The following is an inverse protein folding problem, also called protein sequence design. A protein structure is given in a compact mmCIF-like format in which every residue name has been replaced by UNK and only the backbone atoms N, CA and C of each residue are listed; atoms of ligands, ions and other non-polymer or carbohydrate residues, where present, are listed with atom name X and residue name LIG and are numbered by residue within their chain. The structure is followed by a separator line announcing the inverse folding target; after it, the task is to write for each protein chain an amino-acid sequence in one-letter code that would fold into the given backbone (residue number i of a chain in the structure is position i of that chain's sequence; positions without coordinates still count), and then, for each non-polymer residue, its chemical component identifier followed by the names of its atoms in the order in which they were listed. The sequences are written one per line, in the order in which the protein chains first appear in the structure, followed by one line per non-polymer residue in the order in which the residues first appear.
data_IF_864020437268
#
_entry.id   IF_864020437268
#
_cell.length_a   1.000
_cell.length_b   1.000
_cell.length_c   1.000
_cell.angle_alpha   90.00
_cell.angle_beta   90.00
_cell.angle_gamma   90.00
#
_symmetry.space_group_name_H-M   'P 1'
#
loop_
_entity.id
_entity.type
_entity.pdbx_description
1 polymer ?
#
# COMPACT_ATOMS: atom_id res chain seq x y z
N UNK A 1 -27.04 -27.03 3.96
CA UNK A 1 -27.20 -25.67 3.22
C UNK A 1 -26.72 -26.13 2.30
N UNK A 2 -28.24 -25.93 1.27
CA UNK A 2 -28.06 -26.55 0.09
C UNK A 2 -27.83 -24.91 -0.94
N UNK A 3 -27.37 -25.34 -2.17
CA UNK A 3 -26.89 -24.00 -3.31
C UNK A 3 -25.67 -23.46 -3.15
N UNK A 4 -24.65 -24.24 -2.53
CA UNK A 4 -23.40 -23.45 -2.78
C UNK A 4 -22.09 -24.79 -2.75
N UNK A 5 -21.93 -24.82 -3.53
CA UNK A 5 -20.63 -25.74 -3.93
C UNK A 5 -19.25 -25.85 -3.64
N UNK A 6 -19.38 -25.35 -1.75
CA UNK A 6 -18.45 -25.20 -1.27
C UNK A 6 -17.75 -25.88 0.15
N UNK A 7 -16.43 -26.86 0.00
CA UNK A 7 -16.35 -27.31 1.50
C UNK A 7 -15.71 -26.40 2.18
N UNK A 8 -16.85 -26.57 3.83
CA UNK A 8 -15.65 -25.79 4.77
C UNK A 8 -15.12 -26.30 5.46
N UNK A 9 -13.66 -26.00 4.96
CA UNK A 9 -12.24 -26.89 5.76
C UNK A 9 -12.21 -26.76 7.17
N UNK A 10 -12.12 -25.57 7.61
CA UNK A 10 -11.92 -25.09 9.08
C UNK A 10 -13.05 -23.44 9.63
N UNK A 11 -13.45 -23.47 10.62
CA UNK A 11 -13.62 -22.42 10.72
C UNK A 11 -12.26 -21.25 11.50
N UNK A 12 -11.98 -20.24 10.78
CA UNK A 12 -11.37 -19.22 10.83
C UNK A 12 -11.62 -18.61 12.58
N UNK A 13 -10.41 -18.11 13.11
CA UNK A 13 -10.51 -17.69 14.49
C UNK A 13 -11.05 -16.22 14.09
N UNK A 14 -12.01 -15.79 15.00
CA UNK A 14 -12.55 -14.03 15.01
C UNK A 14 -10.56 -13.20 15.40
N UNK A 15 -10.79 -11.87 14.64
CA UNK A 15 -10.04 -11.50 14.43
C UNK A 15 -9.60 -10.98 16.19
N UNK A 16 -10.54 -10.82 17.04
CA UNK A 16 -10.19 -10.48 18.78
C UNK A 16 -9.81 -11.50 19.37
N UNK A 17 -9.75 -12.75 19.11
CA UNK A 17 -9.55 -13.89 19.65
C UNK A 17 -7.56 -13.92 18.85
N UNK A 18 -7.58 -13.19 17.64
CA UNK A 18 -6.08 -13.78 17.22
C UNK A 18 -4.84 -12.34 17.94
N UNK A 19 -5.91 -11.18 18.02
CA UNK A 19 -5.46 -10.21 18.05
C UNK A 19 -4.99 -9.83 20.23
N UNK A 20 -6.16 -10.75 20.95
CA UNK A 20 -5.77 -11.55 21.87
C UNK A 20 -4.16 -12.56 22.34
N UNK A 21 -4.37 -13.65 21.40
CA UNK A 21 -3.20 -14.24 20.62
C UNK A 21 -2.10 -13.78 20.88
N UNK A 22 -2.07 -13.10 19.90
CA UNK A 22 -0.66 -12.29 19.40
C UNK A 22 -0.40 -10.59 19.63
N UNK A 23 -0.77 -10.44 20.88
CA UNK A 23 -0.95 -9.08 21.30
C UNK A 23 0.27 -8.31 20.85
N UNK A 24 0.11 -6.96 20.60
CA UNK A 24 0.89 -5.74 20.57
C UNK A 24 0.93 -5.16 22.11
N UNK A 25 2.21 -4.95 22.60
CA UNK A 25 2.34 -4.23 23.66
C UNK A 25 1.97 -2.66 23.83
N UNK A 26 1.76 -1.97 25.35
CA UNK A 26 1.66 -0.49 25.01
C UNK A 26 1.92 0.35 24.22
N UNK A 27 3.86 -0.18 24.31
CA UNK A 27 5.00 0.85 23.72
C UNK A 27 4.28 0.90 22.26
N UNK A 28 4.02 -0.30 21.54
CA UNK A 28 4.34 -0.46 20.17
C UNK A 28 2.92 -0.26 19.74
N UNK A 29 1.99 -0.02 20.26
CA UNK A 29 0.64 0.76 20.07
C UNK A 29 0.71 2.13 20.31
N UNK A 30 1.97 2.54 20.93
CA UNK A 30 2.04 3.92 21.23
C UNK A 30 3.09 4.62 19.69
N UNK A 31 3.72 3.88 19.60
CA UNK A 31 5.20 3.90 18.15
C UNK A 31 4.02 4.07 16.71
N UNK A 32 3.25 2.75 16.76
CA UNK A 32 2.00 3.24 16.04
C UNK A 32 1.27 4.02 15.33
N UNK A 33 0.83 4.80 16.86
CA UNK A 33 -0.19 5.68 16.52
C UNK A 33 0.51 6.79 16.33
N UNK A 34 1.67 7.18 17.09
CA UNK A 34 2.31 8.37 16.64
C UNK A 34 2.93 8.67 14.92
N UNK A 35 3.14 7.10 14.39
CA UNK A 35 3.41 7.23 13.13
C UNK A 35 1.68 7.38 12.19
N UNK A 36 0.80 6.70 12.69
CA UNK A 36 -0.34 6.93 11.90
C UNK A 36 -0.22 8.13 12.34
N UNK A 37 -0.29 9.45 12.82
CA UNK A 37 -0.72 10.58 13.18
C UNK A 37 0.15 11.24 11.90
N UNK A 38 1.77 10.99 12.18
CA UNK A 38 2.22 11.80 11.16
C UNK A 38 2.21 11.48 9.82
N UNK A 39 1.28 10.67 9.56
CA UNK A 39 1.21 10.01 8.03
C UNK A 39 0.08 11.33 7.68
N UNK A 40 -1.23 11.36 8.91
CA UNK A 40 -2.10 11.60 8.94
C UNK A 40 -1.42 13.61 8.53
N UNK A 41 -0.94 13.87 9.23
CA UNK A 41 -0.41 15.53 9.14
C UNK A 41 0.25 15.90 7.67
N UNK A 42 1.16 14.68 6.94
CA UNK A 42 1.21 15.13 5.77
C UNK A 42 0.14 14.81 4.67
N UNK A 43 -0.65 14.00 5.01
CA UNK A 43 -1.94 13.76 3.80
C UNK A 43 -2.85 14.97 4.16
N UNK A 44 -2.70 15.83 5.36
CA UNK A 44 -4.04 16.87 5.33
C UNK A 44 -3.01 17.98 5.28
N UNK A 45 -1.71 18.12 4.92
CA UNK A 45 -0.67 19.17 4.60
C UNK A 45 -0.55 20.27 6.06
N UNK A 46 -0.15 19.72 7.17
CA UNK A 46 0.25 20.17 8.19
C UNK A 46 1.76 19.87 8.78
N UNK A 47 2.09 18.83 7.84
CA UNK A 47 3.33 18.52 7.73
C UNK A 47 4.23 18.51 6.54
N UNK A 48 4.77 19.05 6.13
CA UNK A 48 5.33 19.21 4.77
C UNK A 48 6.37 18.39 3.88
N UNK A 49 6.89 17.23 4.94
CA UNK A 49 7.64 16.30 4.52
C UNK A 49 6.91 15.51 3.24
N UNK A 50 7.52 14.43 2.33
CA UNK A 50 6.91 13.66 1.13
C UNK A 50 6.75 12.27 2.57
N UNK A 51 5.82 11.68 2.04
CA UNK A 51 5.77 10.09 2.23
C UNK A 51 6.41 9.29 1.38
N UNK A 52 7.44 8.34 1.27
CA UNK A 52 7.78 7.39 0.67
C UNK A 52 7.21 5.90 0.74
N UNK A 53 6.46 5.48 0.02
CA UNK A 53 5.81 4.35 0.40
C UNK A 53 6.63 3.36 -0.19
N UNK A 54 7.20 2.46 0.42
CA UNK A 54 9.14 1.68 -0.59
C UNK A 54 8.56 0.23 -0.25
N UNK A 55 9.10 -0.72 -0.58
CA UNK A 55 9.22 -2.19 -0.02
C UNK A 55 9.07 -2.93 -1.73
N UNK A 56 8.91 -4.22 -1.17
CA UNK A 56 8.77 -5.62 -2.09
C UNK A 56 7.10 -5.58 -2.72
N UNK A 57 7.06 -5.64 -3.96
CA UNK A 57 6.43 -5.85 -4.99
C UNK A 57 5.31 -6.90 -4.03
N UNK A 58 5.75 -7.93 -3.33
CA UNK A 58 5.19 -8.85 -2.33
C UNK A 58 5.92 -9.50 -1.28
N UNK A 59 5.73 -9.72 0.20
CA UNK A 59 6.04 -10.08 0.93
C UNK A 59 6.30 -11.86 0.50
N UNK A 60 7.71 -12.21 0.66
CA UNK A 60 7.42 -13.65 0.49
C UNK A 60 8.22 -14.56 1.29
N UNK A 61 9.36 -14.44 2.22
CA UNK A 61 10.31 -14.13 3.29
C UNK A 61 10.68 -13.56 4.32
N UNK A 62 9.86 -13.86 5.28
CA UNK A 62 10.32 -13.03 6.95
C UNK A 62 11.77 -12.46 6.77
N UNK A 63 12.51 -13.60 6.68
CA UNK A 63 13.85 -12.82 6.81
C UNK A 63 14.60 -11.82 6.11
N UNK A 64 14.35 -12.48 4.71
CA UNK A 64 14.61 -11.07 3.84
C UNK A 64 13.76 -9.74 3.76
N UNK A 65 12.84 -10.08 4.29
CA UNK A 65 11.46 -8.60 4.35
C UNK A 65 12.47 -7.71 5.78
N UNK A 66 12.56 -8.53 6.45
CA UNK A 66 13.16 -7.69 7.74
C UNK A 66 14.94 -7.13 7.69
N UNK A 67 15.42 -8.15 7.05
CA UNK A 67 16.78 -6.82 6.66
C UNK A 67 16.50 -6.33 5.81
N UNK A 68 15.71 -6.04 5.08
CA UNK A 68 15.17 -4.81 4.11
C UNK A 68 14.70 -3.69 5.11
N UNK A 69 13.81 -4.04 6.25
CA UNK A 69 13.31 -3.37 7.04
C UNK A 69 14.43 -2.24 7.51
N UNK A 70 15.66 -3.10 8.54
CA UNK A 70 16.39 -2.48 8.94
C UNK A 70 16.99 -1.83 8.37
N UNK A 71 17.60 -2.37 7.23
CA UNK A 71 18.60 -1.40 6.51
C UNK A 71 17.48 0.14 6.21
N UNK A 72 16.18 -0.10 5.76
CA UNK A 72 15.51 1.57 5.33
C UNK A 72 15.18 2.04 6.73
N UNK A 73 15.27 1.13 8.02
CA UNK A 73 15.07 2.28 9.54
C UNK A 73 16.71 3.06 9.21
N UNK A 74 17.97 2.01 8.80
CA UNK A 74 18.97 3.13 8.90
C UNK A 74 19.14 4.32 8.03
N UNK A 75 18.48 4.31 6.92
CA UNK A 75 18.54 5.09 6.39
C UNK A 75 17.64 6.14 6.47
N UNK A 76 16.32 5.95 6.96
CA UNK A 76 15.09 6.72 7.38
C UNK A 76 15.67 7.65 8.24
N UNK A 77 16.57 7.28 9.34
CA UNK A 77 17.39 7.98 10.21
C UNK A 77 18.30 9.20 9.79
N UNK A 78 18.71 8.99 8.79
CA UNK A 78 19.11 10.60 8.15
C UNK A 78 18.53 11.38 7.22
N UNK A 79 17.28 11.06 7.06
CA UNK A 79 16.18 11.45 6.00
C UNK A 79 15.14 11.91 6.32
N UNK A 80 14.75 12.06 7.99
CA UNK A 80 13.46 12.23 8.60
C UNK A 80 12.66 13.46 8.83
N UNK A 81 13.96 14.55 8.68
CA UNK A 81 13.32 15.88 8.69
C UNK A 81 12.86 16.11 7.25
N UNK A 82 12.88 15.35 6.15
CA UNK A 82 12.37 15.94 4.90
C UNK A 82 11.11 14.29 4.39
N UNK A 83 11.61 12.93 4.72
CA UNK A 83 10.75 12.36 4.50
C UNK A 83 10.43 11.09 5.23
N UNK A 84 8.98 10.84 5.24
CA UNK A 84 8.23 9.68 6.11
C UNK A 84 8.43 8.79 5.05
N UNK A 85 8.93 7.69 5.61
CA UNK A 85 9.33 6.46 5.10
C UNK A 85 8.05 5.04 5.30
N UNK A 86 7.50 5.03 4.46
CA UNK A 86 6.61 3.92 5.05
C UNK A 86 6.66 2.55 4.39
N UNK A 87 7.16 1.38 5.12
CA UNK A 87 7.47 0.64 4.43
C UNK A 87 6.05 -0.34 3.84
N UNK A 88 6.44 -0.82 2.42
CA UNK A 88 5.27 -1.51 1.59
C UNK A 88 5.97 -2.59 1.76
N UNK A 89 4.78 -3.42 2.91
CA UNK A 89 4.94 -4.83 3.26
C UNK A 89 3.42 -5.53 2.79
N UNK A 90 3.37 -5.49 1.62
CA UNK A 90 2.10 -6.42 0.55
C UNK A 90 2.20 -8.05 0.85
N UNK A 91 1.11 -8.43 1.82
CA UNK A 91 0.92 -9.63 1.65
C UNK A 91 0.21 -10.62 1.34
N UNK A 92 -0.72 -9.59 0.36
CA UNK A 92 -1.50 -10.33 -0.80
C UNK A 92 -1.19 -9.76 -2.23
N UNK A 93 -1.55 -11.31 -2.68
CA UNK A 93 -0.68 -10.88 -4.79
C UNK A 93 -2.02 -11.00 -5.16
N UNK A 94 -3.19 -10.63 -6.00
CA UNK A 94 -4.08 -10.47 -6.42
C UNK A 94 -3.81 -11.32 -7.82
N UNK A 95 -4.04 -12.16 -8.21
CA UNK A 95 -3.78 -13.06 -9.76
C UNK A 95 -5.39 -13.55 -10.41
N UNK A 96 -5.45 -12.32 -11.56
CA UNK A 96 -6.60 -12.69 -12.50
C UNK A 96 -6.72 -13.82 -13.18
N UNK A 97 -5.79 -14.62 -12.63
CA UNK A 97 -6.48 -16.37 -13.64
C UNK A 97 -5.67 -17.54 -12.85
N UNK A 98 -5.82 -16.78 -11.13
CA UNK A 98 -5.79 -18.01 -9.92
C UNK A 98 -4.30 -18.73 -9.95
N UNK A 99 -3.44 -18.25 -10.90
CA UNK A 99 -1.65 -19.41 -10.71
C UNK A 99 -0.80 -18.26 -10.30
N UNK A 100 0.14 -18.83 -9.97
CA UNK A 100 1.44 -18.64 -9.07
C UNK A 100 0.71 -17.83 -7.75
N UNK A 101 2.23 -17.58 -6.95
CA UNK A 101 1.98 -16.72 -5.50
C UNK A 101 0.97 -15.85 -5.34
N UNK A 102 0.64 -16.35 -4.31
CA UNK A 102 -1.01 -15.81 -3.67
C UNK A 102 -1.01 -14.53 -2.74
N UNK A 103 0.64 -15.04 -2.04
CA UNK A 103 1.08 -13.69 -1.08
C UNK A 103 1.40 -15.08 0.18
N UNK A 104 1.65 -13.97 1.26
CA UNK A 104 2.03 -14.35 2.38
C UNK A 104 0.62 -15.45 3.31
N UNK A 105 -0.68 -14.60 3.13
CA UNK A 105 -1.45 -14.98 3.60
C UNK A 105 -1.87 -16.33 2.98
N UNK A 106 -1.65 -16.77 1.38
CA UNK A 106 -2.59 -18.18 1.89
C UNK A 106 -1.13 -19.32 1.45
N UNK A 107 -0.06 -18.27 1.28
CA UNK A 107 1.25 -19.23 0.87
C UNK A 107 2.32 -18.61 2.20
N UNK A 108 2.30 -18.92 3.09
CA UNK A 108 3.62 -18.07 4.45
C UNK A 108 4.50 -19.27 3.53
N UNK A 109 4.77 -20.00 3.67
CA UNK A 109 6.22 -20.58 2.93
C UNK A 109 5.32 -20.95 1.66
N UNK A 110 6.39 -20.17 0.50
CA UNK A 110 6.17 -20.16 -1.07
C UNK A 110 6.64 -21.87 -1.72
N UNK A 111 7.20 -22.33 -1.28
CA UNK A 111 7.04 -23.48 -1.63
C UNK A 111 6.30 -24.59 -0.96
N UNK A 112 5.57 -24.22 -0.58
CA UNK A 112 4.50 -25.31 0.26
C UNK A 112 2.64 -24.87 -0.25
N UNK A 113 1.85 -26.21 -0.13
CA UNK A 113 0.14 -25.59 -0.14
C UNK A 113 0.16 -24.08 -0.20
N UNK A 114 -1.50 -24.13 0.01
CA UNK A 114 -1.83 -22.83 1.00
C UNK A 114 -2.54 -23.43 2.60
N UNK A 115 -2.15 -22.39 3.06
CA UNK A 115 -2.32 -22.47 4.86
C UNK A 115 -3.23 -21.20 4.92
N UNK A 116 -4.29 -20.78 5.09
CA UNK A 116 -4.85 -19.30 5.37
C UNK A 116 -4.33 -19.05 6.95
N UNK A 117 -4.98 -19.79 7.99
CA UNK A 117 -4.38 -19.66 9.01
C UNK A 117 -3.04 -19.38 9.53
N UNK A 118 -2.46 -20.01 9.01
CA UNK A 118 -0.95 -20.48 9.37
C UNK A 118 -0.23 -18.61 8.56
N UNK A 119 -1.00 -18.71 7.24
CA UNK A 119 -0.71 -17.50 6.86
C UNK A 119 -1.43 -15.96 7.18
N UNK A 120 -2.47 -15.97 8.18
CA UNK A 120 -2.98 -14.79 8.89
C UNK A 120 -1.59 -14.66 10.16
N UNK A 121 -1.50 -15.79 10.72
CA UNK A 121 -0.89 -15.52 12.31
C UNK A 121 0.77 -15.30 11.21
N UNK A 122 1.35 -15.43 10.38
CA UNK A 122 2.69 -15.11 9.69
C UNK A 122 2.47 -13.52 9.25
N UNK A 123 1.81 -13.31 9.06
CA UNK A 123 1.24 -11.90 8.25
C UNK A 123 1.53 -11.05 9.73
N UNK A 124 0.70 -11.27 10.96
CA UNK A 124 0.47 -10.38 11.97
C UNK A 124 2.11 -10.50 12.74
N UNK A 125 2.88 -11.53 12.72
CA UNK A 125 4.35 -11.97 13.33
C UNK A 125 4.89 -11.11 12.68
N UNK A 126 4.97 -10.77 11.63
CA UNK A 126 5.84 -10.25 10.51
C UNK A 126 6.44 -9.08 10.44
N UNK A 127 4.03 -8.31 10.94
CA UNK A 127 4.31 -7.04 10.99
C UNK A 127 4.89 -6.33 12.59
N UNK A 128 4.33 -7.43 13.19
CA UNK A 128 5.08 -7.04 15.00
C UNK A 128 6.18 -7.37 15.36
N UNK A 129 6.86 -8.01 14.30
CA UNK A 129 8.23 -7.69 14.55
C UNK A 129 9.18 -6.82 13.94
N UNK A 130 8.63 -6.53 12.29
CA UNK A 130 8.97 -5.16 11.86
C UNK A 130 8.29 -3.59 12.71
N UNK A 131 7.42 -3.48 13.71
CA UNK A 131 6.98 -2.59 14.36
C UNK A 131 8.17 -2.78 15.60
N UNK A 132 8.21 -3.35 16.16
CA UNK A 132 9.61 -3.83 17.22
C UNK A 132 10.95 -3.20 17.05
N UNK A 133 11.50 -4.22 15.99
CA UNK A 133 12.75 -4.13 15.58
C UNK A 133 13.02 -2.64 14.92
N UNK A 134 11.85 -2.17 14.30
CA UNK A 134 12.37 -1.15 13.19
C UNK A 134 11.45 0.60 13.68
N UNK A 135 10.39 0.71 14.65
CA UNK A 135 9.57 1.36 15.07
C UNK A 135 8.80 1.78 13.86
N UNK A 136 8.34 1.14 12.19
CA UNK A 136 7.59 1.05 11.50
C UNK A 136 6.07 0.70 11.47
N UNK A 137 5.32 1.04 11.49
CA UNK A 137 3.89 0.62 10.86
C UNK A 137 3.96 0.65 9.11
N UNK A 138 3.72 -0.22 8.68
CA UNK A 138 3.87 -0.61 7.31
C UNK A 138 2.62 -0.17 6.48
N UNK A 139 2.63 0.00 5.31
CA UNK A 139 1.62 -0.27 4.22
C UNK A 139 1.24 -1.60 3.97
N UNK A 140 0.07 -2.10 3.30
CA UNK A 140 -0.31 -3.61 2.97
C UNK A 140 -1.51 -3.23 1.94
N UNK A 141 -2.08 -3.83 1.19
CA UNK A 141 -3.13 -3.85 0.01
C UNK A 141 -4.03 -4.47 0.69
N UNK A 142 -5.15 -3.96 0.95
CA UNK A 142 -6.46 -4.72 0.79
C UNK A 142 -7.15 -5.59 -0.21
N UNK A 143 -6.66 -7.06 -0.31
CA UNK A 143 -7.41 -7.51 -1.40
C UNK A 143 -8.51 -7.80 -0.45
N UNK A 144 -8.71 -8.54 0.92
CA UNK A 144 -9.79 -9.21 1.35
C UNK A 144 -10.23 -8.09 2.22
N UNK A 145 -11.46 -7.51 2.32
CA UNK A 145 -11.69 -6.35 3.02
C UNK A 145 -11.85 -6.94 4.47
N UNK A 146 -12.93 -8.21 4.63
CA UNK A 146 -12.85 -8.76 6.30
C UNK A 146 -11.31 -8.83 6.84
N UNK A 147 -10.32 -9.33 6.19
CA UNK A 147 -8.82 -9.69 6.64
C UNK A 147 -8.23 -8.59 7.68
N UNK A 148 -8.71 -7.35 6.80
CA UNK A 148 -8.00 -5.98 7.78
C UNK A 148 -8.49 -6.00 9.46
N UNK A 149 -9.40 -6.13 9.62
CA UNK A 149 -9.33 -6.52 10.85
C UNK A 149 -8.37 -7.28 11.83
N UNK A 150 -7.89 -8.41 11.45
CA UNK A 150 -6.56 -9.54 12.05
C UNK A 150 -5.12 -8.48 11.88
N UNK A 151 -5.54 -7.17 11.23
CA UNK A 151 -4.46 -6.19 11.25
C UNK A 151 -4.07 -4.87 11.44
N UNK A 152 -5.80 -4.59 11.87
CA UNK A 152 -6.15 -2.93 12.31
C UNK A 152 -4.98 -2.50 13.39
N UNK A 153 -4.61 -3.08 14.26
CA UNK A 153 -3.42 -2.87 15.21
C UNK A 153 -2.05 -2.75 14.78
N UNK A 154 -2.00 -2.98 13.51
CA UNK A 154 -0.41 -2.81 13.09
C UNK A 154 -0.47 -2.52 12.00
N UNK A 155 -1.34 -2.04 10.85
CA UNK A 155 -0.88 -1.25 9.71
C UNK A 155 -0.92 0.25 9.90
N UNK A 156 0.09 0.66 9.20
CA UNK A 156 -0.39 2.47 8.74
C UNK A 156 -0.81 3.27 7.89
N UNK A 157 -0.68 2.18 6.82
CA UNK A 157 -1.84 2.40 5.79
C UNK A 157 -1.86 1.44 5.16
N UNK A 158 -3.73 1.58 4.27
CA UNK A 158 -3.88 0.63 3.21
C UNK A 158 -4.18 1.32 2.03
N UNK A 159 -3.22 0.19 0.89
CA UNK A 159 -4.00 0.48 -0.63
C UNK A 159 -5.16 -0.20 -1.19
N UNK A 160 -6.20 0.19 -1.89
CA UNK A 160 -6.89 -0.58 -2.63
C UNK A 160 -6.75 -0.47 -3.68
N UNK A 161 -6.19 -2.11 -3.89
CA UNK A 161 -5.42 -2.04 -5.37
C UNK A 161 -6.52 -2.05 -7.13
N UNK A 162 -5.68 -1.50 -7.71
CA UNK A 162 -6.86 -1.29 -9.41
C UNK A 162 -7.83 -1.93 -9.57
N UNK A 163 -7.93 -3.55 -9.45
CA UNK A 163 -8.71 -4.28 -9.80
C UNK A 163 -9.76 -4.41 -8.41
N UNK A 164 -9.46 -4.04 -7.59
CA UNK A 164 -10.75 -3.70 -6.06
C UNK A 164 -11.36 -2.17 -6.23
N UNK A 165 -10.74 -1.28 -6.85
CA UNK A 165 -11.49 0.14 -6.22
C UNK A 165 -13.04 0.14 -6.80
N UNK A 166 -13.13 -0.56 -7.43
CA UNK A 166 -14.46 -0.33 -8.53
C UNK A 166 -15.44 -1.09 -7.30
N UNK A 167 -15.02 -2.11 -6.44
CA UNK A 167 -15.69 -3.14 -5.58
C UNK A 167 -16.33 -1.96 -4.55
N UNK A 168 -17.56 -2.57 -4.41
CA UNK A 168 -18.73 -1.82 -3.33
C UNK A 168 -18.00 -1.92 -1.82
N UNK A 169 -17.85 -2.92 -1.57
CA UNK A 169 -17.30 -3.86 -0.35
C UNK A 169 -16.16 -2.82 0.75
N UNK A 170 -15.04 -2.93 -0.82
CA UNK A 170 -13.96 -2.08 -0.35
C UNK A 170 -13.92 -0.36 -0.29
N UNK A 171 -14.88 -0.02 -0.82
CA UNK A 171 -15.12 1.80 -0.44
C UNK A 171 -15.92 1.65 0.70
N UNK A 172 -17.30 0.44 1.31
CA UNK A 172 -17.66 0.63 2.20
C UNK A 172 -16.52 0.44 3.47
N UNK A 173 -16.09 -0.27 3.47
CA UNK A 173 -14.57 -0.64 4.15
C UNK A 173 -13.52 0.18 4.44
N UNK A 174 -13.41 0.94 3.87
CA UNK A 174 -12.39 2.03 3.65
C UNK A 174 -12.62 3.24 4.40
N UNK A 175 -14.41 3.58 4.41
CA UNK A 175 -14.78 4.50 5.43
C UNK A 175 -14.62 4.44 6.62
N UNK A 176 -14.17 3.27 7.18
CA UNK A 176 -14.15 2.96 8.46
C UNK A 176 -12.78 2.63 8.98
N UNK A 177 -12.08 2.56 7.88
CA UNK A 177 -10.46 2.96 8.28
C UNK A 177 -9.94 3.82 9.39
N UNK A 178 -9.36 3.62 10.58
CA UNK A 178 -8.49 4.61 11.25
C UNK A 178 -7.40 4.99 10.81
N UNK A 179 -7.05 4.96 9.69
CA UNK A 179 -5.68 4.82 8.64
C UNK A 179 -5.81 5.44 7.68
N UNK A 180 -4.85 5.79 7.18
CA UNK A 180 -4.72 6.71 5.43
C UNK A 180 -4.74 5.38 4.44
N UNK A 181 -6.05 5.69 3.68
CA UNK A 181 -6.58 4.97 2.35
C UNK A 181 -6.20 5.10 1.49
N UNK A 182 -4.92 4.66 0.33
CA UNK A 182 -4.65 5.33 -1.26
C UNK A 182 -5.60 4.16 -1.94
N UNK A 183 -6.14 5.14 -2.98
CA UNK A 183 -7.33 4.40 -3.79
C UNK A 183 -6.60 4.76 -5.14
N UNK A 184 -6.31 2.91 -5.74
CA UNK A 184 -5.62 3.41 -6.99
C UNK A 184 -6.53 3.79 -8.17
N UNK A 185 -6.06 4.18 -9.28
CA UNK A 185 -6.99 4.07 -10.70
C UNK A 185 -7.07 2.95 -11.13
N UNK A 186 -8.06 2.34 -11.85
CA UNK A 186 -8.59 1.33 -12.32
C UNK A 186 -7.20 1.04 -13.44
N UNK A 187 -7.07 -0.70 -13.87
CA UNK A 187 -6.25 -0.89 -14.77
C UNK A 187 -6.41 -0.41 -16.15
N UNK A 188 -7.94 0.12 -16.56
CA UNK A 188 -8.41 0.59 -17.92
C UNK A 188 -8.28 2.39 -17.54
N UNK A 189 -7.93 2.96 -16.66
CA UNK A 189 -7.59 4.34 -16.43
C UNK A 189 -8.77 5.15 -16.04
N UNK A 190 -9.63 4.72 -16.08
CA UNK A 190 -10.68 5.52 -15.83
C UNK A 190 -10.68 6.03 -14.54
N UNK A 191 -10.32 7.96 -14.32
CA UNK A 191 -9.89 8.20 -13.10
C UNK A 191 -10.94 8.61 -12.28
N UNK A 192 -12.62 8.64 -12.90
CA UNK A 192 -13.72 8.81 -12.09
C UNK A 192 -14.67 7.62 -11.09
N UNK A 193 -13.67 6.66 -11.78
CA UNK A 193 -14.22 5.26 -10.77
C UNK A 193 -13.18 5.74 -9.51
N UNK A 194 -11.99 6.49 -9.65
CA UNK A 194 -11.09 6.38 -8.39
C UNK A 194 -11.71 7.29 -7.35
N UNK A 195 -12.13 8.54 -8.47
CA UNK A 195 -12.56 9.69 -7.29
C UNK A 195 -13.74 9.32 -6.48
N UNK A 196 -15.15 8.54 -7.58
CA UNK A 196 -16.03 7.59 -7.13
C UNK A 196 -15.53 7.00 -5.29
N UNK A 197 -14.49 6.57 -5.64
CA UNK A 197 -14.35 5.39 -5.05
C UNK A 197 -13.67 6.17 -3.67
N UNK A 198 -12.51 7.41 -3.49
CA UNK A 198 -12.37 8.72 -2.94
C UNK A 198 -13.77 8.82 -1.92
N UNK A 199 -14.84 9.71 -2.99
CA UNK A 199 -15.59 10.24 -2.16
C UNK A 199 -16.85 9.17 -1.45
N UNK A 200 -16.84 8.13 -1.66
CA UNK A 200 -17.35 6.72 -1.38
C UNK A 200 -16.57 6.60 0.02
N UNK A 201 -15.73 6.66 0.29
CA UNK A 201 -14.53 6.10 1.80
C UNK A 201 -14.67 7.20 2.38
N UNK A 202 -14.77 8.30 1.73
CA UNK A 202 -14.90 9.54 2.82
C UNK A 202 -16.11 10.09 3.36
N UNK A 203 -17.12 9.43 2.97
CA UNK A 203 -18.47 9.79 3.04
C UNK A 203 -18.78 8.83 4.18
N UNK A 204 -20.09 8.94 5.19
CA UNK A 204 -20.38 8.13 6.17
C UNK A 204 -21.32 6.69 5.30
N UNK A 205 -20.94 5.75 5.69
CA UNK A 205 -21.74 4.36 5.55
C UNK A 205 -22.67 3.17 6.60
N UNK A 206 -23.17 3.22 6.24
CA UNK A 206 -24.27 1.47 6.66
C UNK A 206 -24.02 0.62 5.85
N UNK A 207 -23.54 -0.51 6.18
CA UNK A 207 -23.66 -1.74 5.77
C UNK A 207 -23.22 -3.16 6.59
N UNK A 208 -23.67 -4.51 5.98
CA UNK A 208 -23.41 -5.62 7.05
C UNK A 208 -21.75 -5.86 6.42
N UNK A 209 -21.33 -5.78 7.76
CA UNK A 209 -19.60 -6.04 8.01
C UNK A 209 -19.98 -7.44 8.81
N UNK A 210 -19.06 -8.82 8.79
CA UNK A 210 -19.10 -10.10 9.19
C UNK A 210 -19.99 -10.13 10.07
N UNK A 211 -21.61 -10.22 9.74
CA UNK A 211 -22.30 -10.64 10.40
C UNK A 211 -22.89 -9.35 11.32
N UNK A 212 -22.22 -8.01 11.59
CA UNK A 212 -22.74 -7.09 12.36
C UNK A 212 -23.19 -5.96 11.16
N UNK A 213 -24.31 -5.20 11.54
CA UNK A 213 -25.02 -4.21 10.98
C UNK A 213 -24.03 -3.10 11.40
N UNK A 214 -23.01 -2.37 10.96
CA UNK A 214 -21.90 -0.77 11.06
C UNK A 214 -22.13 -0.15 11.02
N UNK A 215 -22.14 1.22 11.40
CA UNK A 215 -21.95 2.27 10.54
C UNK A 215 -20.57 2.92 10.42
N UNK A 216 -20.05 3.20 9.92
CA UNK A 216 -19.04 4.19 9.53
C UNK A 216 -19.02 5.66 9.39
N UNK A 217 -17.96 6.67 9.50
CA UNK A 217 -17.86 8.08 9.72
C UNK A 217 -17.81 8.59 8.50
N UNK A 218 -17.07 8.24 7.74
CA UNK A 218 -15.94 7.87 7.13
C UNK A 218 -14.41 8.36 6.97
N UNK A 219 -13.54 8.43 5.99
CA UNK A 219 -12.57 8.82 6.12
C UNK A 219 -11.72 9.30 5.15
N UNK A 220 -11.33 10.67 6.16
CA UNK A 220 -10.79 12.16 5.33
C UNK A 220 -9.34 11.73 4.87
N UNK A 221 -9.07 10.76 5.12
CA UNK A 221 -7.59 10.39 5.08
C UNK A 221 -7.90 9.40 3.42
N UNK A 222 -8.97 9.36 3.21
CA UNK A 222 -9.02 8.62 1.99
C UNK A 222 -8.22 9.29 0.60
N UNK A 223 -7.51 8.97 -0.51
CA UNK A 223 -6.82 9.63 -1.15
C UNK A 223 -6.41 8.72 -2.47
N UNK A 224 -5.64 9.33 -3.59
CA UNK A 224 -5.50 9.12 -4.80
C UNK A 224 -4.59 8.08 -5.02
N UNK A 225 -4.19 7.35 -5.71
CA UNK A 225 -2.92 6.61 -5.74
C UNK A 225 -2.69 6.44 -7.70
N UNK A 226 -2.10 7.19 -7.94
CA UNK A 226 -2.01 7.08 -9.59
C UNK A 226 -1.05 6.12 -10.02
N UNK A 227 -1.41 5.13 -10.98
CA UNK A 227 -0.64 3.84 -10.89
C UNK A 227 -0.38 3.61 -12.73
N UNK A 228 -0.79 4.93 -13.30
CA UNK A 228 -0.96 4.57 -14.68
C UNK A 228 -1.65 3.25 -15.27
N UNK A 229 -2.16 3.12 -16.58
CA UNK A 229 -3.36 2.60 -17.07
C UNK A 229 -2.58 1.57 -18.31
N UNK A 230 -3.66 0.62 -18.34
CA UNK A 230 -3.47 -0.26 -20.03
C UNK A 230 -4.61 -0.25 -20.97
N UNK A 231 -4.38 0.50 -21.68
CA UNK A 231 -5.44 0.89 -22.72
C UNK A 231 -5.90 -0.76 -23.52
N UNK A 232 -7.09 -0.19 -24.20
CA UNK A 232 -7.92 -1.49 -24.73
C UNK A 232 -6.65 -2.64 -26.09
N UNK A 233 -5.72 -1.87 -26.18
CA UNK A 233 -4.77 -2.34 -27.19
C UNK A 233 -3.92 -3.31 -26.64
N UNK A 234 -3.79 -3.27 -25.03
CA UNK A 234 -2.90 -3.89 -23.81
C UNK A 234 -1.33 -2.87 -23.89
N UNK A 235 -1.71 -1.59 -24.02
CA UNK A 235 -0.44 -0.15 -24.23
C UNK A 235 -0.20 -0.24 -22.43
N UNK A 236 0.81 0.19 -22.21
CA UNK A 236 0.63 0.99 -20.95
C UNK A 236 0.96 2.45 -21.39
N UNK A 237 0.37 3.19 -20.55
CA UNK A 237 0.07 4.36 -20.31
C UNK A 237 0.64 5.14 -19.19
N UNK A 238 1.95 5.99 -18.85
CA UNK A 238 1.54 6.72 -17.73
C UNK A 238 0.52 7.89 -17.26
N UNK A 239 0.49 8.44 -16.14
CA UNK A 239 -0.21 9.43 -15.47
C UNK A 239 -0.15 9.66 -14.17
N UNK A 240 1.73 10.28 -14.26
CA UNK A 240 1.55 11.26 -13.34
C UNK A 240 2.43 12.50 -13.63
N UNK A 241 2.74 12.74 -15.05
CA UNK A 241 2.95 13.87 -15.68
C UNK A 241 2.71 15.27 -15.30
N UNK A 242 3.06 16.35 -15.59
CA UNK A 242 2.62 17.23 -15.06
C UNK A 242 0.80 18.33 -15.33
N UNK A 243 0.29 17.70 -16.26
CA UNK A 243 -0.79 18.08 -17.11
C UNK A 243 -1.72 16.52 -16.20
N UNK A 244 -1.64 15.71 -15.67
CA UNK A 244 -2.22 14.47 -15.52
C UNK A 244 -2.60 15.18 -14.09
N UNK A 245 -1.54 15.70 -13.34
CA UNK A 245 -1.73 16.11 -11.87
C UNK A 245 -2.11 17.05 -11.43
N UNK A 246 -2.33 18.38 -12.77
CA UNK A 246 -3.38 19.50 -12.49
C UNK A 246 -4.77 18.75 -13.04
N UNK A 247 -4.75 18.10 -13.83
CA UNK A 247 -6.14 17.39 -13.90
C UNK A 247 -7.00 17.08 -12.73
N UNK A 248 -5.57 15.99 -12.00
CA UNK A 248 -6.70 15.23 -10.56
C UNK A 248 -6.74 16.65 -9.66
N UNK A 249 -5.86 17.35 -9.54
CA UNK A 249 -6.36 18.86 -8.64
C UNK A 249 -7.60 19.37 -8.88
N UNK A 250 -8.24 19.55 -10.12
CA UNK A 250 -9.08 20.13 -10.74
C UNK A 250 -10.48 19.29 -10.13
N UNK A 251 -10.11 17.95 -10.57
CA UNK A 251 -10.91 17.04 -10.45
C UNK A 251 -11.11 16.86 -8.04
N UNK A 252 -10.63 17.24 -7.83
CA UNK A 252 -10.82 17.24 -6.63
C UNK A 252 -11.47 18.28 -5.76
N UNK A 253 -11.41 19.78 -6.47
CA UNK A 253 -12.15 20.65 -6.36
C UNK A 253 -13.59 20.58 -6.64
N UNK A 254 -13.89 19.79 -7.78
CA UNK A 254 -15.05 19.42 -8.68
C UNK A 254 -15.46 18.13 -8.13
N UNK A 255 -15.60 16.94 -7.33
CA UNK A 255 -15.52 16.23 -6.28
C UNK A 255 -16.06 16.91 -4.80
N UNK A 256 -15.22 18.15 -4.63
CA UNK A 256 -15.57 18.60 -3.27
C UNK A 256 -14.91 17.69 -2.06
N UNK A 257 -13.84 17.13 -2.38
CA UNK A 257 -13.06 16.18 -0.88
C UNK A 257 -12.28 16.42 -0.41
N UNK A 258 -12.22 16.36 0.55
CA UNK A 258 -11.82 16.47 1.88
C UNK A 258 -9.76 16.06 1.34
N UNK A 259 -8.87 16.83 2.35
CA UNK A 259 -7.59 16.76 2.02
C UNK A 259 -6.94 16.05 0.35
N UNK A 260 -7.17 17.20 -0.77
CA UNK A 260 -6.65 17.10 -1.98
C UNK A 260 -4.89 16.60 -1.73
N UNK A 261 -5.00 14.99 -2.11
CA UNK A 261 -3.68 14.23 -2.14
C UNK A 261 -3.50 13.11 -2.72
N UNK A 262 -2.56 13.12 -3.71
CA UNK A 262 -1.95 11.55 -4.33
C UNK A 262 -0.62 11.09 -3.90
N UNK A 263 -0.31 10.11 -3.96
CA UNK A 263 0.73 9.63 -3.96
C UNK A 263 0.67 8.58 -5.37
N UNK A 264 1.99 9.09 -6.22
CA UNK A 264 2.36 8.28 -7.54
C UNK A 264 3.26 7.08 -7.49
N UNK A 265 2.46 6.16 -8.09
CA UNK A 265 2.99 4.91 -8.13
C UNK A 265 4.22 5.03 -8.72
N UNK A 266 5.49 4.56 -8.96
CA UNK A 266 6.42 5.09 -9.82
C UNK A 266 6.83 3.43 -10.77
N UNK A 267 6.21 2.54 -10.50
CA UNK A 267 6.67 0.95 -10.93
C UNK A 267 4.72 1.02 -11.67
N UNK A 268 4.13 -0.15 -11.79
CA UNK A 268 3.26 -0.81 -12.26
C UNK A 268 3.30 -0.10 -14.31
N UNK A 269 2.07 0.34 -14.47
CA UNK A 269 1.95 1.07 -15.74
C UNK A 269 2.85 2.48 -15.78
N UNK A 270 3.10 3.05 -14.61
CA UNK A 270 3.41 4.02 -14.75
C UNK A 270 5.23 4.19 -16.17
N UNK A 271 5.90 2.99 -15.59
CA UNK A 271 6.96 2.72 -15.53
C UNK A 271 6.99 1.69 -16.83
N UNK A 272 5.70 0.91 -17.46
CA UNK A 272 5.76 -0.16 -17.73
C UNK A 272 6.47 -1.41 -17.50
N UNK A 273 6.48 -1.68 -15.96
CA UNK A 273 6.88 -2.41 -15.61
C UNK A 273 8.30 -2.58 -16.17
N UNK A 274 9.06 -1.70 -16.14
CA UNK A 274 10.31 -1.60 -16.20
C UNK A 274 11.08 -1.19 -14.93
N UNK A 275 11.22 -1.70 -14.01
CA UNK A 275 11.58 -0.91 -12.72
C UNK A 275 13.19 -0.15 -12.37
N UNK A 276 13.81 -0.30 -13.00
CA UNK A 276 14.91 1.25 -13.33
C UNK A 276 14.14 2.32 -13.60
N UNK A 277 12.93 2.25 -14.28
CA UNK A 277 12.69 3.55 -14.76
C UNK A 277 12.03 4.27 -13.60
N UNK A 278 11.96 3.67 -12.47
CA UNK A 278 11.43 4.28 -11.30
C UNK A 278 11.87 5.56 -10.29
N UNK A 279 13.38 5.29 -10.76
CA UNK A 279 14.63 6.74 -10.45
C UNK A 279 13.70 7.60 -11.35
N UNK A 280 13.84 7.92 -12.25
CA UNK A 280 13.74 8.69 -13.68
C UNK A 280 12.03 9.33 -13.44
N UNK A 281 10.94 8.80 -13.04
CA UNK A 281 9.82 8.74 -12.66
C UNK A 281 9.57 9.61 -11.31
N UNK A 282 10.12 9.21 -10.12
CA UNK A 282 9.93 9.85 -9.20
C UNK A 282 10.92 11.93 -9.22
N UNK A 283 12.10 11.60 -9.88
CA UNK A 283 12.60 12.95 -10.41
C UNK A 283 11.56 13.96 -11.32
N UNK A 284 11.18 13.05 -11.98
CA UNK A 284 9.94 13.43 -12.78
C UNK A 284 9.06 14.53 -11.97
N UNK A 285 8.32 13.58 -11.16
CA UNK A 285 7.16 13.79 -10.29
C UNK A 285 8.09 15.16 -9.02
N UNK A 286 9.09 14.48 -8.69
CA UNK A 286 9.71 15.80 -7.66
C UNK A 286 9.71 17.32 -8.58
N UNK A 287 10.28 17.53 -10.08
CA UNK A 287 10.12 18.19 -10.70
C UNK A 287 8.91 18.93 -10.62
N UNK A 288 7.68 18.17 -11.54
CA UNK A 288 6.41 19.06 -11.36
C UNK A 288 5.73 19.51 -10.14
N UNK A 289 6.35 19.12 -9.18
CA UNK A 289 6.14 19.29 -7.39
C UNK A 289 6.96 20.64 -7.77
N UNK A 290 8.11 21.37 -8.23
CA UNK A 290 9.18 22.40 -7.82
C UNK A 290 8.15 23.30 -9.19
N UNK A 291 7.80 23.07 -9.92
CA UNK A 291 7.05 24.00 -10.96
C UNK A 291 5.66 24.75 -10.15
N UNK A 292 4.98 24.45 -9.11
CA UNK A 292 3.82 24.49 -9.02
C UNK A 292 3.19 24.36 -7.33
N UNK A 293 2.74 25.32 -6.80
CA UNK A 293 2.50 25.40 -5.23
C UNK A 293 1.30 24.05 -5.22
N UNK A 294 0.19 24.32 -6.03
CA UNK A 294 -0.93 23.34 -6.01
C UNK A 294 -0.14 21.84 -6.57
N UNK A 295 0.55 21.49 -7.26
CA UNK A 295 1.26 20.59 -7.67
C UNK A 295 1.94 19.72 -6.01
N UNK A 296 3.13 20.80 -5.44
CA UNK A 296 3.12 20.62 -4.64
C UNK A 296 2.30 20.19 -3.48
N UNK A 297 1.63 21.06 -3.09
CA UNK A 297 0.20 20.58 -1.79
C UNK A 297 -0.64 19.31 -2.38
N UNK A 298 -0.51 19.09 -3.42
CA UNK A 298 -1.84 17.80 -3.58
C UNK A 298 -0.36 16.55 -4.00
N UNK A 299 0.66 16.54 -4.36
CA UNK A 299 1.55 15.64 -4.45
C UNK A 299 1.87 15.16 -3.02
N UNK A 300 1.75 14.75 -1.86
CA UNK A 300 2.16 14.30 -0.92
C UNK A 300 2.95 12.86 -0.97
N UNK A 301 3.42 11.97 -1.86
CA UNK A 301 4.09 11.07 -1.75
C UNK A 301 4.49 10.18 -3.26
N UNK A 302 5.35 9.62 -2.96
CA UNK A 302 5.54 8.23 -4.16
C UNK A 302 5.72 6.79 -3.26
N UNK A 303 5.28 5.87 -4.14
CA UNK A 303 5.05 4.50 -4.53
C UNK A 303 6.14 4.07 -5.10
N UNK A 304 6.94 2.97 -4.66
CA UNK A 304 8.91 2.20 -5.11
C UNK A 304 8.21 0.72 -4.52
N UNK A 305 8.59 0.03 -5.91
CA UNK A 305 8.77 -1.39 -5.40
C UNK A 305 10.18 -1.56 -5.65
N UNK A 306 10.80 -2.17 -4.75
CA UNK A 306 12.32 -2.03 -3.91
C UNK A 306 12.40 -3.38 -3.04
N UNK A 307 13.51 -4.15 -3.27
CA UNK A 307 13.94 -4.99 -2.62
C UNK A 307 14.96 -5.34 -2.47
N UNK A 308 16.25 -6.28 -1.49
CA UNK A 308 17.32 -6.46 -1.44
C UNK A 308 17.88 -6.47 -2.93
N UNK A 309 17.50 -7.50 -3.82
CA UNK A 309 17.89 -7.58 -5.29
C UNK A 309 17.66 -6.41 -6.07
N UNK A 310 18.26 -6.66 -7.11
CA UNK A 310 17.40 -6.36 -8.56
C UNK A 310 16.33 -6.99 -9.01
N UNK A 311 15.38 -6.88 -10.01
CA UNK A 311 14.66 -7.17 -10.47
C UNK A 311 13.70 -8.80 -10.23
N UNK A 312 13.40 -9.74 -10.42
CA UNK A 312 12.86 -10.81 -10.22
C UNK A 312 13.35 -12.08 -10.80
N UNK A 313 12.84 -13.18 -10.30
CA UNK A 313 12.90 -14.57 -9.92
C UNK A 313 11.77 -15.49 -10.29
N UNK A 314 11.74 -16.79 -10.57
CA UNK A 314 10.67 -17.25 -10.29
C UNK A 314 10.55 -18.21 -9.12
N UNK A 315 9.59 -18.45 -8.67
CA UNK A 315 9.47 -19.67 -6.78
C UNK A 315 10.31 -20.78 -7.61
N UNK A 316 11.17 -20.62 -6.55
CA UNK A 316 11.81 -22.05 -6.30
C UNK A 316 13.66 -21.55 -6.72
N UNK A 317 13.99 -20.62 -7.33
CA UNK A 317 14.93 -20.30 -7.84
C UNK A 317 15.86 -19.94 -6.81
N UNK A 318 15.41 -19.26 -5.95
CA UNK A 318 16.00 -19.43 -4.63
C UNK A 318 17.01 -18.05 -4.68
N UNK A 319 17.12 -16.93 -5.05
CA UNK A 319 18.26 -15.76 -4.60
C UNK A 319 17.78 -15.26 -3.79
N UNK A 320 18.37 -14.73 -2.66
CA UNK A 320 17.91 -13.92 -0.96
C UNK A 320 17.38 -12.58 -1.84
N UNK A 321 16.30 -12.40 -1.00
CA UNK A 321 15.29 -10.84 -1.41
C UNK A 321 15.92 -10.58 -2.80
N UNK A 322 15.39 -11.63 -3.61
CA UNK A 322 15.14 -11.04 -5.09
C UNK A 322 13.52 -11.54 -5.18
N UNK A 323 12.58 -10.30 -5.54
CA UNK A 323 11.61 -10.70 -5.69
C UNK A 323 10.93 -11.55 -6.50
N UNK A 324 9.69 -12.32 -6.04
CA UNK A 324 8.76 -13.67 -6.96
C UNK A 324 7.84 -13.27 -7.59
N UNK A 325 7.10 -11.61 -7.57
CA UNK A 325 6.42 -11.32 -8.49
C UNK A 325 6.73 -10.43 -9.33
N UNK A 326 6.32 -8.75 -9.46
CA UNK A 326 7.04 -8.30 -10.22
C UNK A 326 8.36 -7.58 -10.12
N UNK A 327 9.05 -7.05 -11.04
CA UNK A 327 10.61 -6.50 -10.84
C UNK A 327 10.75 -5.84 -9.92
N UNK A 328 11.51 -5.84 -8.80
CA UNK A 328 12.04 -4.48 -7.96
C UNK A 328 13.11 -3.75 -7.85
N UNK A 329 13.36 -2.53 -8.04
CA UNK A 329 14.62 -2.10 -7.70
C UNK A 329 15.40 -2.52 -6.22
N UNK A 330 17.13 -3.38 -6.56
CA UNK A 330 17.78 -3.31 -5.58
C UNK A 330 17.99 -2.79 -4.59
N UNK A 331 18.19 -2.84 -3.32
CA UNK A 331 18.62 -2.26 -2.30
C UNK A 331 19.92 -0.91 -2.35
N UNK A 332 20.85 -1.34 -2.83
CA UNK A 332 21.62 0.32 -3.48
C UNK A 332 21.04 1.22 -4.32
N UNK A 333 20.65 1.10 -5.05
CA UNK A 333 19.42 2.06 -6.03
C UNK A 333 18.42 2.32 -5.16
N UNK A 334 17.98 2.00 -4.53
CA UNK A 334 16.81 2.53 -3.86
C UNK A 334 17.48 3.13 -2.66
N UNK A 335 18.37 3.15 -1.79
CA UNK A 335 18.92 3.97 -1.15
C UNK A 335 19.56 5.20 -1.93
N UNK A 336 20.19 5.05 -2.88
CA UNK A 336 20.80 6.31 -3.60
C UNK A 336 19.44 6.79 -3.86
N UNK A 337 18.39 6.78 -4.36
CA UNK A 337 17.03 6.91 -4.87
C UNK A 337 16.53 8.03 -3.31
N UNK A 338 16.64 7.10 -1.98
CA UNK A 338 16.18 8.05 -1.00
C UNK A 338 16.90 9.09 -0.52
N UNK A 339 17.68 8.72 -0.57
CA UNK A 339 19.03 10.06 -0.26
C UNK A 339 18.97 11.63 -1.14
N UNK A 340 18.70 11.12 -2.77
CA UNK A 340 18.37 12.00 -3.62
C UNK A 340 17.40 12.68 -3.59
N UNK A 341 15.81 12.20 -3.00
CA UNK A 341 14.97 12.57 -2.74
C UNK A 341 14.59 13.35 -1.90
N UNK A 342 15.23 12.95 -0.55
CA UNK A 342 15.45 14.35 0.71
C UNK A 342 16.30 15.70 0.20
N UNK A 343 16.79 15.53 -1.08
CA UNK A 343 18.03 16.75 -1.40
C UNK A 343 16.79 17.60 -2.34
N UNK A 344 15.53 16.94 -2.64
CA UNK A 344 14.55 18.00 -3.24
C UNK A 344 13.35 18.59 -2.66
N UNK A 345 13.41 18.11 -0.77
CA UNK A 345 12.10 18.45 -0.36
C UNK A 345 13.15 19.41 1.23
#
# INVERSE_FOLDING_TARGET
MTGMQMEFIRKMPLPQELLRDYPIGADLKRRKAERDAEIADILTGKDDRLLLIIGPCSADREDAVLDYMRRLAQVEAQVRDRLMIVPRVYTNKPRTRGVGYKGMLHQPDPGKGEDLLAGIIAIRELHTRILRETGFSCADEMLYPSNYSYLSDLLGYVAVGARSVENQEHRLVASGLGVAAGMKNPSAGDISVMMNSIAAAQSPQEYIFRSWEVRTSGNPLAHAILRGYVDNFGRSHPNYHYENLRELFELYGEYQLANPAVIVDANHNNSGKRYLEQVRICKDVMHSRSLSDDIRGLVKGLMVESYLEDGAQKVGEGVYGRSITDPCLGWEKSRELILRLAEYE
#
